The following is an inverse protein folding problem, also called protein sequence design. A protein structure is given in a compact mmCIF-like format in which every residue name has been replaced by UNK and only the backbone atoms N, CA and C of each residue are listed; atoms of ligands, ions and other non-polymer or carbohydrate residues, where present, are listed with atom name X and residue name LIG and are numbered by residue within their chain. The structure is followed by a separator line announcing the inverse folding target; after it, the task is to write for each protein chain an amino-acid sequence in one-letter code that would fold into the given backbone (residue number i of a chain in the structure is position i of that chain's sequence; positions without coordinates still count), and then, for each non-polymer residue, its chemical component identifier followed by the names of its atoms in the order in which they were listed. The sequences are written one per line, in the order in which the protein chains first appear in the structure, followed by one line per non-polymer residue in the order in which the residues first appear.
data_IF_497829179863
#
_entry.id   IF_497829179863
#
_cell.length_a   1.000
_cell.length_b   1.000
_cell.length_c   1.000
_cell.angle_alpha   90.00
_cell.angle_beta   90.00
_cell.angle_gamma   90.00
#
_symmetry.space_group_name_H-M   'P 1'
#
loop_
_entity.id
_entity.type
_entity.pdbx_description
1 polymer ?
#
# COMPACT_ATOMS: atom_id res chain seq x y z
N UNK A 1 34.06 -10.38 39.33
CA UNK A 1 33.19 -9.50 39.44
C UNK A 1 33.10 -8.87 38.20
N UNK A 2 33.97 -9.27 36.72
CA UNK A 2 33.61 -9.12 35.54
C UNK A 2 32.35 -9.73 35.10
N UNK A 3 31.72 -10.81 35.40
CA UNK A 3 31.03 -11.76 35.35
C UNK A 3 29.62 -11.41 35.65
N UNK A 4 29.58 -10.40 36.22
CA UNK A 4 28.20 -9.96 37.09
C UNK A 4 27.34 -8.68 36.31
N UNK A 5 28.00 -8.29 35.53
CA UNK A 5 27.49 -6.78 34.78
C UNK A 5 27.22 -7.37 33.33
N UNK A 6 27.44 -8.13 32.76
CA UNK A 6 26.93 -8.61 31.39
C UNK A 6 25.21 -9.27 31.87
N UNK A 7 24.94 -9.73 32.53
CA UNK A 7 23.65 -10.40 32.75
C UNK A 7 22.19 -9.35 33.31
N UNK A 8 22.75 -7.60 32.90
CA UNK A 8 21.97 -6.88 33.21
C UNK A 8 21.10 -6.08 31.83
N UNK A 9 21.79 -7.37 30.50
CA UNK A 9 20.75 -6.61 29.48
C UNK A 9 20.09 -7.60 28.73
N UNK A 10 19.31 -8.54 29.54
CA UNK A 10 18.56 -9.54 29.26
C UNK A 10 17.20 -9.25 30.00
N UNK A 11 17.09 -8.10 30.66
CA UNK A 11 15.93 -7.74 31.04
C UNK A 11 15.05 -7.67 29.84
N UNK A 12 13.62 -8.80 29.57
CA UNK A 12 12.42 -8.75 29.02
C UNK A 12 12.75 -7.50 28.35
N UNK A 13 12.92 -8.03 27.05
CA UNK A 13 11.92 -7.21 25.88
C UNK A 13 10.51 -7.58 26.19
N UNK A 14 9.72 -7.16 27.15
CA UNK A 14 8.71 -6.57 26.45
C UNK A 14 8.13 -6.18 25.54
N UNK A 15 8.57 -7.31 23.86
CA UNK A 15 7.77 -6.89 22.81
C UNK A 15 6.49 -7.52 22.84
N UNK A 16 6.12 -6.12 23.13
CA UNK A 16 4.49 -5.99 23.43
C UNK A 16 4.02 -6.48 22.16
N UNK A 17 3.45 -7.73 22.46
CA UNK A 17 2.75 -8.82 20.99
C UNK A 17 1.97 -7.92 20.61
N UNK A 18 1.81 -8.14 19.59
CA UNK A 18 0.33 -8.16 18.56
C UNK A 18 -0.53 -8.93 18.49
N UNK A 19 -2.01 -8.62 19.33
CA UNK A 19 -2.93 -8.99 19.53
C UNK A 19 -3.81 -9.74 18.79
N UNK A 20 -4.17 -11.10 18.87
CA UNK A 20 -4.95 -11.81 17.73
C UNK A 20 -5.73 -11.76 17.90
N UNK A 21 -6.42 -12.08 19.15
CA UNK A 21 -7.81 -11.90 19.58
C UNK A 21 -7.99 -10.91 20.93
N UNK A 22 -8.34 -10.02 20.73
CA UNK A 22 -8.56 -8.63 21.86
C UNK A 22 -9.06 -9.65 22.94
N UNK A 23 -9.86 -10.53 23.41
CA UNK A 23 -10.52 -10.54 24.38
C UNK A 23 -10.24 -10.95 26.11
N UNK A 24 -8.41 -11.22 25.50
CA UNK A 24 -7.29 -11.39 26.54
C UNK A 24 -6.45 -10.83 26.68
N UNK A 25 -6.31 -9.31 26.34
CA UNK A 25 -5.35 -8.94 26.08
C UNK A 25 -4.93 -7.38 27.11
N UNK A 26 -3.91 -7.12 27.57
CA UNK A 26 -4.02 -5.99 28.70
C UNK A 26 -3.88 -4.63 27.35
N UNK A 27 -4.66 -3.71 27.86
CA UNK A 27 -4.53 -2.60 27.86
C UNK A 27 -3.45 -1.87 26.68
N UNK A 28 -2.75 -1.90 27.53
CA UNK A 28 -1.13 -1.78 26.83
C UNK A 28 -0.89 -1.99 25.72
N UNK A 29 -1.37 -3.76 25.54
CA UNK A 29 -1.18 -4.32 24.33
C UNK A 29 -2.07 -4.14 23.29
N UNK A 30 -3.57 -3.52 23.63
CA UNK A 30 -4.36 -3.32 22.98
C UNK A 30 -3.91 -1.85 22.03
N UNK A 31 -3.79 -0.93 22.72
CA UNK A 31 -3.20 0.32 22.66
C UNK A 31 -2.12 0.15 21.47
N UNK A 32 -0.84 -0.35 21.52
CA UNK A 32 0.28 -0.98 20.56
C UNK A 32 -0.33 -1.11 19.41
N UNK A 33 -1.29 -2.50 19.49
CA UNK A 33 -2.08 -3.20 18.47
C UNK A 33 -2.50 -2.61 17.50
N UNK A 34 -3.21 -1.82 17.84
CA UNK A 34 -4.27 -0.59 17.00
C UNK A 34 -3.51 0.81 16.64
N UNK A 35 -2.70 0.78 17.45
CA UNK A 35 -1.53 1.97 16.82
C UNK A 35 -0.88 1.78 15.76
N UNK A 36 -0.44 -0.07 15.60
CA UNK A 36 0.30 -0.57 14.71
C UNK A 36 -0.75 -1.06 13.46
N UNK A 37 -1.84 -1.50 13.64
CA UNK A 37 -2.96 -1.54 12.69
C UNK A 37 -3.08 -0.01 12.15
N UNK A 38 -3.30 1.26 12.55
CA UNK A 38 -3.52 2.65 11.97
C UNK A 38 -2.46 3.00 11.33
N UNK A 39 -1.49 2.63 11.65
CA UNK A 39 0.04 3.22 10.79
C UNK A 39 0.11 1.77 9.37
N UNK A 40 -0.12 1.03 9.38
CA UNK A 40 0.01 -0.40 8.34
C UNK A 40 -1.46 -0.18 7.73
N UNK A 41 -2.63 0.33 8.03
CA UNK A 41 -3.66 0.86 7.22
C UNK A 41 -2.94 2.12 6.53
N UNK A 42 -2.91 2.83 7.14
CA UNK A 42 -2.11 4.88 6.24
C UNK A 42 -1.16 3.93 5.14
N UNK A 43 -0.25 3.08 5.31
CA UNK A 43 0.51 3.04 4.25
C UNK A 43 0.05 2.42 2.85
N UNK A 44 -0.49 1.52 3.50
CA UNK A 44 -1.48 0.52 2.37
C UNK A 44 -2.37 1.47 2.09
N UNK A 45 -3.17 2.71 2.27
CA UNK A 45 -3.96 3.39 1.91
C UNK A 45 -3.50 4.01 0.66
N UNK A 46 -2.29 4.44 1.43
CA UNK A 46 -1.47 5.87 0.37
C UNK A 46 -0.91 4.46 -0.94
N UNK A 47 -0.70 3.94 -0.55
CA UNK A 47 0.02 3.00 -1.89
C UNK A 47 -1.07 2.48 -2.93
N UNK A 48 -2.45 2.24 -2.48
CA UNK A 48 -3.31 1.81 -3.24
C UNK A 48 -4.09 3.06 -3.86
N UNK A 49 -4.02 4.50 -2.91
CA UNK A 49 -4.68 5.63 -3.63
C UNK A 49 -3.28 6.26 -4.51
N UNK A 50 -2.12 5.94 -4.42
CA UNK A 50 -1.28 6.21 -5.50
C UNK A 50 -1.90 5.15 -7.01
N UNK A 51 -1.60 3.97 -6.86
CA UNK A 51 -2.29 3.47 -7.79
C UNK A 51 -3.56 3.20 -8.55
N UNK A 52 -4.57 4.08 -8.12
CA UNK A 52 -6.31 3.96 -8.17
C UNK A 52 -6.21 4.89 -8.88
N UNK A 53 -5.68 6.23 -8.45
CA UNK A 53 -5.16 7.86 -9.57
C UNK A 53 -4.54 7.81 -10.52
N UNK A 54 -3.22 6.74 -10.75
CA UNK A 54 -2.85 6.39 -11.69
C UNK A 54 -3.72 6.36 -12.77
N UNK A 55 -4.19 4.90 -12.55
CA UNK A 55 -5.11 4.58 -12.91
C UNK A 55 -6.63 4.98 -13.37
N UNK A 56 -7.09 5.92 -12.61
CA UNK A 56 -8.27 6.82 -13.11
C UNK A 56 -7.68 7.85 -13.95
N UNK A 57 -6.49 8.45 -14.18
CA UNK A 57 -5.87 9.34 -14.82
C UNK A 57 -5.64 8.76 -16.50
N UNK A 58 -5.56 7.59 -16.21
CA UNK A 58 -5.51 6.90 -17.47
C UNK A 58 -6.84 7.02 -18.31
N UNK A 59 -7.61 6.15 -17.67
CA UNK A 59 -9.46 6.08 -17.67
C UNK A 59 -9.58 7.43 -18.53
N UNK A 60 -9.56 8.93 -17.47
CA UNK A 60 -9.65 10.27 -17.77
C UNK A 60 -9.14 10.60 -19.13
N UNK A 61 -7.83 10.49 -19.57
CA UNK A 61 -6.85 10.53 -20.93
C UNK A 61 -7.04 10.34 -21.79
N UNK A 62 -7.61 8.65 -21.64
CA UNK A 62 -8.16 7.65 -22.51
C UNK A 62 -9.53 8.18 -23.51
N UNK A 63 -10.24 8.38 -22.22
CA UNK A 63 -12.11 9.00 -22.48
C UNK A 63 -11.56 10.69 -23.60
N UNK A 64 -10.60 11.30 -23.10
CA UNK A 64 -10.59 12.58 -24.02
C UNK A 64 -10.05 12.37 -24.98
N UNK A 65 -9.40 11.22 -25.32
CA UNK A 65 -8.58 11.27 -27.00
C UNK A 65 -9.30 10.93 -27.58
N UNK A 66 -10.72 10.12 -27.41
CA UNK A 66 -11.69 9.20 -28.70
C UNK A 66 -11.76 9.91 -29.74
N UNK A 67 -12.33 11.26 -29.83
CA UNK A 67 -11.98 12.16 -31.03
C UNK A 67 -10.75 12.76 -31.63
N UNK A 68 -9.65 12.45 -31.42
CA UNK A 68 -8.19 12.80 -32.12
C UNK A 68 -7.99 11.58 -33.10
N UNK A 69 -6.93 12.57 -34.39
CA UNK A 69 -7.00 11.50 -34.99
C UNK A 69 -5.82 10.58 -34.78
N UNK A 70 -5.57 9.80 -35.11
CA UNK A 70 -4.89 8.75 -34.84
C UNK A 70 -3.15 8.84 -34.68
N UNK A 71 -2.93 9.69 -35.41
CA UNK A 71 -1.04 10.60 -35.27
C UNK A 71 -1.08 11.31 -33.99
N UNK A 72 -1.97 11.89 -33.67
CA UNK A 72 -1.78 12.63 -31.90
C UNK A 72 -2.14 12.08 -30.90
N UNK A 73 -3.30 10.88 -31.43
CA UNK A 73 -3.80 9.78 -30.41
C UNK A 73 -2.54 9.06 -29.86
N UNK A 74 -1.74 8.14 -30.92
CA UNK A 74 -0.85 7.44 -30.78
C UNK A 74 0.24 7.59 -29.65
N UNK A 75 0.82 9.27 -29.79
CA UNK A 75 1.54 8.98 -28.43
C UNK A 75 1.01 9.37 -27.43
N UNK A 76 0.00 10.06 -26.99
CA UNK A 76 -0.58 9.83 -26.19
C UNK A 76 -1.00 8.88 -25.43
N UNK A 77 -1.83 7.45 -26.36
CA UNK A 77 -1.58 6.27 -25.84
C UNK A 77 -0.89 5.79 -25.05
N UNK A 78 0.42 5.77 -25.24
CA UNK A 78 1.86 5.54 -25.42
C UNK A 78 2.10 6.07 -24.07
N UNK A 79 2.34 7.31 -23.90
CA UNK A 79 2.14 8.25 -22.50
C UNK A 79 1.40 7.57 -21.45
N UNK A 80 -0.18 7.83 -21.57
CA UNK A 80 -0.85 6.74 -20.69
C UNK A 80 -0.32 5.77 -20.23
N UNK A 81 0.24 4.94 -21.13
CA UNK A 81 0.46 3.41 -20.63
C UNK A 81 2.06 3.43 -19.95
N UNK A 82 2.60 4.33 -20.56
CA UNK A 82 4.00 4.80 -20.01
C UNK A 82 4.33 5.30 -18.82
N UNK A 83 2.95 6.06 -18.35
CA UNK A 83 2.88 6.84 -16.63
C UNK A 83 2.50 5.65 -15.86
N UNK A 84 1.78 4.77 -15.96
CA UNK A 84 0.80 3.69 -15.06
C UNK A 84 2.35 2.67 -14.81
N UNK A 85 2.89 2.44 -15.92
CA UNK A 85 4.31 1.45 -16.13
C UNK A 85 5.35 2.27 -15.21
N UNK A 86 5.35 3.43 -15.37
CA UNK A 86 6.67 4.25 -14.00
C UNK A 86 6.41 3.94 -12.47
N UNK A 87 4.62 3.59 -12.31
CA UNK A 87 4.22 3.38 -10.78
C UNK A 87 4.98 2.25 -10.28
N UNK A 88 4.85 0.90 -11.01
CA UNK A 88 5.40 -0.46 -11.11
C UNK A 88 6.86 -0.27 -11.07
N UNK A 89 7.74 0.88 -11.60
CA UNK A 89 9.24 0.84 -12.08
C UNK A 89 9.41 1.91 -10.92
N UNK A 90 8.83 2.80 -9.96
CA UNK A 90 8.91 3.20 -8.34
C UNK A 90 8.38 2.21 -7.45
N UNK A 91 9.49 1.27 -7.32
CA UNK A 91 8.94 -0.25 -6.57
C UNK A 91 9.32 0.29 -4.88
N UNK A 92 9.67 1.51 -4.65
CA UNK A 92 10.17 2.04 -3.56
C UNK A 92 8.78 2.61 -2.72
N UNK A 93 7.99 3.42 -3.61
CA UNK A 93 6.44 3.77 -3.04
C UNK A 93 5.64 2.40 -3.54
N UNK A 94 5.66 1.46 -3.66
CA UNK A 94 4.59 0.41 -4.06
C UNK A 94 5.12 -0.65 -2.49
N UNK A 95 3.91 -0.77 -1.83
CA UNK A 95 4.02 -1.79 -0.55
C UNK A 95 4.41 -3.12 -1.10
N UNK A 96 5.21 -4.29 -1.14
CA UNK A 96 5.44 -5.60 -1.28
C UNK A 96 4.63 -5.99 -0.12
N UNK A 97 3.38 -6.44 -0.50
CA UNK A 97 2.55 -6.91 0.77
C UNK A 97 2.66 -8.79 0.42
N UNK A 98 2.67 -9.76 0.79
CA UNK A 98 2.22 -10.96 0.43
C UNK A 98 0.88 -11.29 -0.06
N UNK A 99 0.65 -12.10 -1.24
CA UNK A 99 -0.24 -12.92 -1.37
C UNK A 99 -1.39 -13.08 -0.31
N UNK A 100 -2.96 -13.35 -0.26
CA UNK A 100 -3.83 -13.76 0.72
C UNK A 100 -3.85 -15.12 0.10
N UNK A 101 -3.08 -16.38 1.07
CA UNK A 101 -3.39 -17.42 0.66
C UNK A 101 -5.01 -17.63 1.26
N UNK A 102 -5.82 -18.81 0.71
CA UNK A 102 -7.12 -19.44 1.43
C UNK A 102 -6.99 -20.31 2.83
N UNK A 103 -6.10 -20.56 2.65
CA UNK A 103 -5.51 -21.39 3.96
C UNK A 103 -5.80 -20.64 5.38
N UNK A 104 -5.19 -19.25 5.29
CA UNK A 104 -4.92 -18.39 6.57
C UNK A 104 -6.05 -17.52 6.79
N UNK A 105 -6.00 -17.40 8.08
CA UNK A 105 -7.35 -16.63 8.35
C UNK A 105 -7.08 -15.08 8.28
N UNK A 106 -8.13 -13.92 8.22
CA UNK A 106 -7.80 -13.17 7.85
C UNK A 106 -6.89 -12.50 8.97
N UNK A 107 -7.24 -12.76 9.70
CA UNK A 107 -6.54 -11.41 11.27
C UNK A 107 -4.98 -11.82 11.01
N UNK A 108 -4.85 -13.36 10.95
CA UNK A 108 -3.25 -13.40 10.55
C UNK A 108 -2.56 -13.09 9.51
N UNK A 109 -3.34 -13.24 8.48
CA UNK A 109 -2.64 -12.72 7.17
C UNK A 109 -2.48 -11.12 7.67
N UNK A 110 -3.21 -10.26 8.27
CA UNK A 110 -3.23 -8.83 8.49
C UNK A 110 -2.10 -9.06 9.42
N UNK A 111 -1.99 -9.75 10.19
CA UNK A 111 -0.61 -9.66 11.52
C UNK A 111 0.84 -9.78 10.70
N UNK A 112 0.72 -11.00 9.38
CA UNK A 112 1.61 -10.60 8.64
C UNK A 112 2.09 -9.70 7.55
N UNK A 113 1.26 -9.04 7.34
CA UNK A 113 1.17 -7.65 6.77
C UNK A 113 2.11 -6.67 7.49
N UNK A 114 1.25 -6.76 8.83
CA UNK A 114 1.93 -5.30 10.14
C UNK A 114 3.41 -5.99 10.47
N UNK A 115 3.99 -6.88 10.40
CA UNK A 115 4.95 -7.43 10.99
C UNK A 115 6.20 -7.48 9.97
N UNK A 116 5.68 -7.78 8.38
CA UNK A 116 6.67 -7.36 7.15
C UNK A 116 6.66 -5.91 7.00
N UNK A 117 6.04 -4.92 7.42
CA UNK A 117 5.53 -3.32 7.21
C UNK A 117 6.71 -2.78 7.97
N UNK A 118 6.67 -3.60 9.58
CA UNK A 118 7.69 -3.29 10.26
C UNK A 118 8.95 -3.05 10.73
N UNK A 119 9.43 -4.14 10.31
CA UNK A 119 10.44 -4.67 9.53
C UNK A 119 11.20 -3.92 8.57
N UNK A 120 10.11 -3.75 7.52
CA UNK A 120 10.51 -2.63 6.32
C UNK A 120 11.20 -1.57 7.23
N UNK A 121 10.98 -0.32 8.39
CA UNK A 121 10.92 -0.05 9.33
C UNK A 121 12.48 0.59 9.52
N UNK A 122 12.98 -0.77 10.32
CA UNK A 122 13.72 -0.92 10.83
C UNK A 122 15.22 -0.98 10.25
N UNK A 123 15.22 -0.80 8.54
CA UNK A 123 16.18 -0.83 7.84
C UNK A 123 16.37 0.46 7.71
N UNK A 124 17.66 0.64 8.42
CA UNK A 124 18.21 2.01 7.98
C UNK A 124 18.40 2.57 6.72
N UNK A 125 17.77 3.20 6.06
CA UNK A 125 17.72 3.78 4.49
C UNK A 125 18.76 4.66 4.50
N UNK A 126 20.22 4.27 4.83
CA UNK A 126 21.20 5.29 3.90
C UNK A 126 20.67 5.67 2.54
N UNK A 127 19.52 6.77 2.86
CA UNK A 127 19.03 7.32 1.40
C UNK A 127 20.20 8.87 2.04
N UNK A 128 21.08 9.05 0.75
CA UNK A 128 21.87 9.95 0.86
C UNK A 128 21.69 10.76 -0.41
N UNK A 129 21.15 12.08 -0.33
CA UNK A 129 20.86 12.90 -1.01
C UNK A 129 19.49 14.03 -0.89
N UNK A 130 19.24 14.45 -1.57
CA UNK A 130 17.94 15.54 -1.66
C UNK A 130 16.45 14.60 -1.17
N UNK A 131 16.54 13.20 -2.00
CA UNK A 131 15.26 12.48 -0.74
C UNK A 131 15.73 12.56 0.50
N UNK A 132 16.59 12.85 1.10
CA UNK A 132 17.05 12.14 2.35
C UNK A 132 15.83 13.91 3.38
N UNK A 133 16.33 15.01 2.78
CA UNK A 133 15.68 16.03 3.30
C UNK A 133 14.19 15.91 3.28
N UNK A 134 13.46 15.89 2.03
CA UNK A 134 12.73 15.63 2.02
C UNK A 134 11.89 14.14 2.70
N UNK A 135 13.16 13.07 2.94
CA UNK A 135 12.39 12.47 3.86
C UNK A 135 12.38 12.60 5.25
N UNK A 136 12.94 13.35 5.75
CA UNK A 136 13.16 13.93 6.89
C UNK A 136 12.29 14.62 7.02
N UNK A 137 11.80 15.86 6.24
CA UNK A 137 10.32 16.52 6.53
C UNK A 137 9.42 15.86 6.77
N UNK A 138 9.05 14.62 5.34
CA UNK A 138 7.91 13.72 5.86
C UNK A 138 7.97 12.97 7.13
N UNK A 139 9.25 12.52 7.20
CA UNK A 139 9.23 11.79 8.74
C UNK A 139 8.99 12.51 10.01
N UNK A 140 9.28 13.55 9.60
CA UNK A 140 9.01 14.31 10.88
C UNK A 140 7.49 14.62 11.00
N UNK A 141 6.65 14.89 9.91
CA UNK A 141 5.31 14.99 9.80
C UNK A 141 4.51 13.73 10.39
N UNK A 142 4.97 12.86 9.80
CA UNK A 142 4.66 10.95 10.20
C UNK A 142 4.94 10.97 11.98
N UNK A 143 6.07 11.27 12.15
CA UNK A 143 6.07 11.33 13.76
C UNK A 143 5.16 11.86 15.05
N UNK A 144 4.73 13.44 14.32
CA UNK A 144 4.09 14.04 15.15
C UNK A 144 2.71 13.76 14.73
N UNK A 145 1.88 13.43 13.48
CA UNK A 145 0.74 12.30 13.63
C UNK A 145 0.87 11.37 14.18
N UNK A 146 1.89 10.52 14.27
CA UNK A 146 2.01 9.20 15.40
C UNK A 146 1.66 9.01 16.60
N UNK A 147 2.41 10.36 17.12
CA UNK A 147 2.64 10.71 18.60
C UNK A 147 1.05 11.47 18.98
N UNK A 148 0.42 12.34 18.12
CA UNK A 148 -1.32 12.79 18.28
C UNK A 148 -2.25 11.04 17.96
N UNK A 149 -1.57 10.46 17.57
CA UNK A 149 -2.74 9.20 17.35
C UNK A 149 -2.34 8.06 18.72
N UNK A 150 -0.99 8.09 19.40
CA UNK A 150 -0.83 7.44 20.24
C UNK A 150 -1.45 8.14 21.31
N UNK A 151 -1.23 9.28 21.59
CA UNK A 151 -2.13 10.35 22.85
C UNK A 151 -3.74 9.70 22.66
N UNK A 152 -4.05 9.82 21.07
CA UNK A 152 -5.59 9.71 21.23
C UNK A 152 -6.06 7.98 21.59
N UNK A 153 -4.93 7.45 21.38
CA UNK A 153 -5.73 6.17 21.48
C UNK A 153 -5.64 5.50 23.41
N UNK A 154 -4.53 6.31 24.10
CA UNK A 154 -4.20 6.33 25.24
C UNK A 154 -5.67 7.05 26.10
N UNK A 155 -6.18 7.92 25.18
CA UNK A 155 -7.27 8.77 26.16
C UNK A 155 -8.76 7.54 25.76
N UNK A 156 -8.65 6.52 24.71
CA UNK A 156 -10.05 5.51 24.19
C UNK A 156 -10.17 4.79 25.57
N UNK A 157 -11.55 3.94 25.97
CA UNK A 157 -11.65 3.06 26.88
C UNK A 157 -10.98 1.71 26.35
N UNK A 158 -11.06 0.84 27.16
CA UNK A 158 -10.26 -0.90 26.81
C UNK A 158 -11.30 -1.04 25.85
N UNK A 159 -12.84 -1.23 26.01
CA UNK A 159 -13.77 -1.85 25.29
C UNK A 159 -13.82 -0.90 23.68
N UNK A 160 -13.48 0.58 23.85
CA UNK A 160 -13.48 0.89 22.09
C UNK A 160 -12.07 0.63 21.92
N UNK A 161 -11.29 0.30 22.47
CA UNK A 161 -9.91 -0.16 21.69
C UNK A 161 -10.19 -1.95 21.36
N UNK A 162 -10.45 -2.45 21.54
CA UNK A 162 -11.39 -3.98 21.38
C UNK A 162 -12.04 -3.46 20.05
N UNK A 163 -12.69 -3.06 19.87
CA UNK A 163 -13.76 -2.71 18.59
C UNK A 163 -12.96 -1.88 17.71
N UNK A 164 -12.36 -0.91 17.88
CA UNK A 164 -11.50 -0.63 17.01
C UNK A 164 -10.38 -1.83 16.33
N UNK A 165 -9.97 -2.40 17.62
CA UNK A 165 -8.62 -3.29 17.25
C UNK A 165 -9.70 -4.20 15.96
N UNK A 166 -10.67 -4.87 16.17
CA UNK A 166 -11.95 -6.04 14.79
C UNK A 166 -11.80 -5.70 13.85
N UNK A 167 -12.70 -3.87 14.24
CA UNK A 167 -12.94 -3.15 12.75
C UNK A 167 -11.19 -2.78 11.60
N UNK A 168 -10.54 -2.53 12.47
CA UNK A 168 -9.45 -2.41 11.97
C UNK A 168 -8.40 -4.02 11.27
N UNK A 169 -8.78 -4.64 11.60
CA UNK A 169 -8.21 -6.09 11.04
C UNK A 169 -8.86 -6.20 10.17
N UNK A 170 -10.67 -6.32 10.24
CA UNK A 170 -11.15 -6.17 8.94
C UNK A 170 -11.08 -5.24 7.94
N UNK A 171 -10.99 -3.84 8.04
CA UNK A 171 -10.54 -2.56 6.95
C UNK A 171 -9.13 -3.04 6.32
N UNK A 172 -7.87 -3.15 7.24
CA UNK A 172 -6.73 -3.67 6.51
C UNK A 172 -6.87 -4.21 5.39
N UNK A 173 -7.49 -6.00 6.05
CA UNK A 173 -8.04 -7.31 5.40
C UNK A 173 -8.49 -6.78 3.77
N UNK A 174 -9.73 -5.51 3.73
CA UNK A 174 -10.14 -5.41 2.54
C UNK A 174 -9.67 -4.66 1.80
N UNK A 175 -8.22 -3.68 2.31
CA UNK A 175 -7.82 -2.64 1.81
C UNK A 175 -6.53 -3.33 0.81
N UNK A 176 -6.12 -4.29 1.61
CA UNK A 176 -4.98 -5.50 1.07
C UNK A 176 -5.03 -5.81 -0.33
N UNK A 177 -6.36 -6.62 0.22
CA UNK A 177 -6.93 -7.41 -1.16
C UNK A 177 -7.38 -6.45 -2.41
N UNK A 178 -7.68 -5.09 -2.35
CA UNK A 178 -7.91 -4.29 -3.45
C UNK A 178 -6.69 -3.63 -4.06
N UNK A 179 -5.90 -3.66 -2.93
CA UNK A 179 -4.24 -3.07 -3.57
C UNK A 179 -3.77 -4.36 -4.25
N UNK A 180 -3.37 -5.63 -3.51
CA UNK A 180 -3.27 -6.54 -4.55
C UNK A 180 -4.04 -6.86 -5.87
N UNK A 181 -4.89 -6.43 -6.19
CA UNK A 181 -6.12 -6.80 -7.36
C UNK A 181 -5.23 -5.49 -8.04
N UNK A 182 -5.06 -3.98 -7.61
CA UNK A 182 -4.29 -3.34 -8.87
C UNK A 182 -2.96 -3.30 -9.19
N UNK A 183 -2.17 -4.20 -7.82
CA UNK A 183 -1.13 -4.83 -8.32
C UNK A 183 -0.90 -5.64 -9.42
N UNK A 184 -1.92 -6.47 -9.64
CA UNK A 184 -2.24 -8.13 -10.50
C UNK A 184 -2.36 -7.15 -12.24
N UNK A 185 -2.85 -6.55 -12.28
CA UNK A 185 -3.05 -5.40 -13.14
C UNK A 185 -1.97 -4.36 -13.64
N UNK A 186 -1.22 -4.11 -12.75
CA UNK A 186 0.02 -3.22 -12.71
C UNK A 186 1.15 -3.83 -13.48
N UNK A 187 1.10 -4.89 -12.85
CA UNK A 187 1.98 -5.64 -13.68
C UNK A 187 2.16 -6.62 -14.77
N UNK A 188 0.97 -6.80 -14.87
CA UNK A 188 0.16 -7.76 -16.56
C UNK A 188 1.02 -6.44 -17.18
N UNK A 189 -0.29 -5.18 -17.49
CA UNK A 189 -0.02 -3.72 -18.05
C UNK A 189 1.54 -3.72 -18.50
N UNK A 190 2.42 -3.90 -17.18
CA UNK A 190 4.19 -3.38 -17.46
C UNK A 190 4.69 -4.82 -18.35
N UNK A 191 4.94 -6.18 -18.14
CA UNK A 191 4.68 -6.94 -19.35
C UNK A 191 4.13 -7.01 -20.33
N UNK A 192 3.07 -6.65 -20.66
CA UNK A 192 2.70 -6.34 -21.86
C UNK A 192 3.05 -5.46 -23.20
N UNK A 193 3.16 -3.97 -21.95
CA UNK A 193 4.08 -3.14 -22.71
C UNK A 193 4.92 -3.30 -22.83
N UNK A 194 6.01 -3.84 -22.41
CA UNK A 194 7.56 -4.47 -22.32
C UNK A 194 7.39 -5.13 -24.23
N UNK A 195 6.51 -6.05 -23.86
CA UNK A 195 6.21 -7.44 -25.16
C UNK A 195 5.80 -6.20 -26.29
N UNK A 196 5.63 -5.26 -26.04
CA UNK A 196 4.91 -4.30 -27.35
C UNK A 196 5.77 -3.70 -28.16
N UNK A 197 7.09 -3.48 -27.33
CA UNK A 197 7.75 -2.67 -27.62
C UNK A 197 8.47 -3.32 -29.07
N UNK A 198 8.95 -4.65 -29.30
CA UNK A 198 9.27 -5.39 -30.54
C UNK A 198 8.00 -4.63 -32.09
N UNK A 199 6.86 -4.38 -32.00
CA UNK A 199 6.33 -4.13 -33.10
C UNK A 199 6.07 -2.74 -33.26
N UNK A 200 5.87 -2.95 -34.69
CA UNK A 200 5.81 -1.74 -35.65
C UNK A 200 4.68 -0.47 -35.03
N UNK A 201 4.52 0.50 -35.55
CA UNK A 201 3.75 1.83 -35.17
C UNK A 201 2.63 1.47 -35.37
N UNK A 202 1.85 0.56 -36.05
CA UNK A 202 0.65 0.66 -36.72
C UNK A 202 0.18 -0.54 -35.84
N UNK A 203 0.78 -1.62 -35.72
CA UNK A 203 0.52 -3.16 -34.65
C UNK A 203 -0.12 -2.76 -33.22
N UNK A 204 1.69 -1.78 -32.83
CA UNK A 204 1.80 -1.26 -31.36
C UNK A 204 0.47 -0.18 -31.29
N UNK A 205 -0.20 0.47 -32.40
CA UNK A 205 -1.26 1.79 -31.33
C UNK A 205 -2.10 0.25 -31.28
N UNK A 206 -2.87 -1.04 -31.92
CA UNK A 206 -3.90 -1.42 -31.59
C UNK A 206 -3.80 -2.35 -29.96
N UNK A 207 -2.22 -2.64 -30.05
CA UNK A 207 -1.63 -3.06 -28.82
C UNK A 207 -2.21 -2.21 -27.37
N UNK A 208 -1.48 -1.19 -27.68
CA UNK A 208 -1.65 0.03 -26.32
C UNK A 208 -3.24 0.19 -26.27
N UNK A 209 -3.87 0.38 -27.02
CA UNK A 209 -5.32 0.47 -27.21
C UNK A 209 -6.07 -0.53 -26.62
N UNK A 210 -5.72 -1.71 -27.04
CA UNK A 210 -6.34 -3.09 -26.36
C UNK A 210 -5.90 -3.08 -24.60
N UNK A 211 -4.06 -2.83 -24.42
CA UNK A 211 -4.31 -2.86 -22.67
C UNK A 211 -4.55 -1.86 -21.99
N UNK A 212 -4.78 -0.34 -22.70
CA UNK A 212 -6.17 0.71 -21.99
C UNK A 212 -7.26 -0.26 -21.84
N UNK A 213 -8.06 -0.99 -22.57
CA UNK A 213 -9.31 -1.12 -22.37
C UNK A 213 -9.25 -2.71 -21.61
N UNK A 214 -8.56 -3.33 -21.21
CA UNK A 214 -8.13 -4.45 -20.38
C UNK A 214 -8.53 -3.93 -18.76
N UNK A 215 -7.28 -3.11 -18.78
CA UNK A 215 -7.21 -2.17 -18.07
C UNK A 215 -9.09 -1.43 -17.07
N UNK A 216 -9.23 -1.14 -18.21
CA UNK A 216 -10.54 -0.24 -18.01
C UNK A 216 -11.74 -1.34 -17.92
N UNK A 217 -11.75 -2.38 -18.42
CA UNK A 217 -12.63 -3.64 -17.99
C UNK A 217 -12.03 -4.44 -16.98
N UNK A 218 -11.31 -4.82 -16.25
CA UNK A 218 -10.86 -5.68 -15.01
C UNK A 218 -11.59 -4.96 -13.90
N UNK A 219 -12.27 -6.03 -13.53
CA UNK A 219 -12.91 -6.14 -12.32
C UNK A 219 -13.05 -5.62 -11.06
N UNK A 220 -11.67 -5.59 -10.45
CA UNK A 220 -10.74 -4.77 -9.52
C UNK A 220 -10.34 -3.31 -9.70
N UNK A 221 -10.69 -2.83 -11.20
CA UNK A 221 -10.68 -1.46 -11.56
C UNK A 221 -11.86 -1.19 -11.41
N UNK A 222 -13.19 -1.64 -11.71
CA UNK A 222 -14.37 -1.20 -12.29
C UNK A 222 -14.76 -1.32 -10.79
N UNK A 223 -14.83 -1.91 -10.01
CA UNK A 223 -15.46 -2.18 -8.72
C UNK A 223 -14.93 -0.63 -7.97
N UNK A 224 -13.65 0.00 -8.21
CA UNK A 224 -12.70 1.02 -7.86
C UNK A 224 -13.57 2.22 -8.01
N UNK A 225 -13.69 2.53 -9.27
CA UNK A 225 -14.30 3.71 -10.13
C UNK A 225 -15.89 3.85 -9.51
N UNK A 226 -16.41 3.35 -8.54
CA UNK A 226 -17.72 3.58 -7.95
C UNK A 226 -17.53 4.15 -6.81
N UNK A 227 -16.62 3.43 -6.20
CA UNK A 227 -16.37 3.35 -4.58
C UNK A 227 -16.03 5.16 -4.87
N UNK A 228 -17.22 6.24 -4.13
CA UNK A 228 -17.17 7.32 -3.63
C UNK A 228 -15.76 7.44 -2.30
N UNK A 229 -15.09 8.67 -2.29
CA UNK A 229 -14.12 7.77 -1.17
C UNK A 229 -14.35 8.03 -0.11
N UNK A 230 -14.30 6.98 0.44
CA UNK A 230 -15.26 6.58 1.39
C UNK A 230 -13.94 6.07 2.89
N UNK A 231 -12.95 7.09 2.50
CA UNK A 231 -11.84 6.68 3.40
C UNK A 231 -11.08 7.64 4.37
#
# INVERSE_FOLDING_TARGET
MLSAILNIGKDSSNSTKIVVQPEGSSREELIYTVFKQYCTKGRILEAYKRLKNGLKTMQDEYLQSKDEKIFTRYPKLQNMVHEVVLLEKQYWQLLDIPNYDVIESPNEYVLKIINILDKKNSAPQKITGISSLLGATIGNVDKTKDMALSESLRNKSTEELRKDCERLYIEIFKISKKYLGLRKILKELTNNYQHSRFFPIIPRYQLLKSMIKQILRAPEFSEICHEVDKF
#
